data_IF_059753231812
#
_entry.id   IF_059753231812
#
_cell.length_a   1.000
_cell.length_b   1.000
_cell.length_c   1.000
_cell.angle_alpha   90.00
_cell.angle_beta   90.00
_cell.angle_gamma   90.00
#
_symmetry.space_group_name_H-M   'P 1'
#
loop_
_entity.id
_entity.type
_entity.pdbx_description
1 polymer ?
#
# COMPACT_ATOMS: atom_id res chain seq x y z
N UNK A 1 -11.69 -27.63 -28.04
CA UNK A 1 -10.66 -27.31 -28.01
C UNK A 1 -9.93 -28.96 -28.47
N UNK A 2 -10.75 -30.21 -28.72
CA UNK A 2 -10.45 -31.69 -29.09
C UNK A 2 -11.08 -32.07 -30.13
N UNK A 3 -12.04 -31.68 -30.73
CA UNK A 3 -13.09 -32.27 -31.53
C UNK A 3 -11.93 -31.99 -32.86
N UNK A 4 -12.33 -33.75 -33.28
CA UNK A 4 -11.23 -33.65 -34.67
C UNK A 4 -9.92 -34.11 -34.56
N UNK A 5 -9.27 -34.36 -32.66
CA UNK A 5 -8.11 -35.52 -32.46
C UNK A 5 -8.46 -36.93 -32.77
N UNK A 6 -9.48 -37.53 -33.08
CA UNK A 6 -9.55 -39.07 -32.98
C UNK A 6 -9.24 -39.10 -35.11
N UNK A 7 -9.28 -38.05 -35.73
CA UNK A 7 -8.59 -37.84 -36.87
C UNK A 7 -7.40 -37.99 -37.34
N UNK A 8 -6.70 -37.40 -36.43
CA UNK A 8 -5.30 -37.30 -36.32
C UNK A 8 -3.83 -38.44 -36.26
N UNK A 9 -3.01 -38.38 -36.98
CA UNK A 9 -2.42 -39.39 -36.99
C UNK A 9 -1.46 -39.54 -35.67
N UNK A 10 -0.67 -39.96 -35.12
CA UNK A 10 0.50 -39.94 -33.85
C UNK A 10 1.51 -38.85 -34.33
N UNK A 11 1.88 -38.56 -35.63
CA UNK A 11 3.18 -37.33 -35.97
C UNK A 11 2.54 -36.32 -35.65
N UNK A 12 0.96 -36.07 -35.75
CA UNK A 12 0.44 -34.55 -36.13
C UNK A 12 -0.15 -34.21 -34.49
N UNK A 13 -0.55 -35.54 -33.81
CA UNK A 13 -0.49 -35.44 -32.34
C UNK A 13 0.64 -35.11 -31.68
N UNK A 14 2.04 -35.65 -31.94
CA UNK A 14 3.23 -35.39 -31.57
C UNK A 14 3.34 -33.70 -31.68
N UNK A 15 3.13 -33.26 -33.09
CA UNK A 15 3.51 -31.92 -33.44
C UNK A 15 2.47 -30.76 -32.65
N UNK A 16 1.54 -31.30 -32.37
CA UNK A 16 0.44 -30.69 -31.79
C UNK A 16 0.71 -30.25 -30.09
N UNK A 17 1.21 -31.39 -29.53
CA UNK A 17 1.68 -31.47 -28.29
C UNK A 17 2.86 -30.79 -28.09
N UNK A 18 3.92 -30.80 -28.94
CA UNK A 18 5.40 -29.66 -28.47
C UNK A 18 5.04 -28.38 -29.05
N UNK A 19 4.09 -28.09 -30.16
CA UNK A 19 3.60 -26.94 -30.19
C UNK A 19 2.32 -26.16 -28.83
N UNK A 20 1.79 -26.90 -28.10
CA UNK A 20 1.15 -26.91 -27.12
C UNK A 20 2.12 -26.37 -25.73
N UNK A 21 3.38 -27.65 -25.35
CA UNK A 21 4.12 -27.36 -24.25
C UNK A 21 5.11 -25.97 -24.90
N UNK A 22 5.58 -25.88 -25.47
CA UNK A 22 6.06 -24.52 -26.51
C UNK A 22 5.42 -23.38 -25.98
N UNK A 23 4.06 -23.42 -26.07
CA UNK A 23 3.01 -22.27 -25.99
C UNK A 23 2.80 -21.73 -25.01
N UNK A 24 2.68 -23.28 -23.50
CA UNK A 24 2.32 -22.63 -22.20
C UNK A 24 3.77 -22.41 -21.90
N UNK A 25 5.21 -23.03 -21.66
CA UNK A 25 6.37 -22.06 -21.61
C UNK A 25 6.59 -21.01 -22.38
N UNK A 26 6.06 -20.30 -22.97
CA UNK A 26 6.36 -18.72 -23.28
C UNK A 26 4.66 -18.01 -22.67
N UNK A 27 3.85 -18.39 -22.36
CA UNK A 27 2.90 -17.86 -21.62
C UNK A 27 3.71 -17.73 -19.98
N UNK A 28 4.23 -18.85 -19.79
CA UNK A 28 4.53 -18.62 -18.51
C UNK A 28 5.80 -17.96 -17.86
N UNK A 29 6.90 -17.99 -19.22
CA UNK A 29 8.05 -16.96 -19.07
C UNK A 29 7.39 -15.67 -19.26
N UNK A 30 6.45 -15.47 -19.81
CA UNK A 30 6.25 -13.62 -19.94
C UNK A 30 5.54 -13.37 -18.78
N UNK A 31 4.43 -14.34 -18.27
CA UNK A 31 3.80 -13.83 -16.98
C UNK A 31 4.73 -13.46 -15.65
N UNK A 32 6.01 -14.89 -15.41
CA UNK A 32 7.30 -14.38 -14.91
C UNK A 32 8.04 -13.10 -15.03
N UNK A 33 8.38 -12.53 -16.32
CA UNK A 33 9.03 -11.32 -16.81
C UNK A 33 8.06 -10.22 -16.09
N UNK A 34 6.98 -10.27 -16.28
CA UNK A 34 5.87 -8.84 -16.26
C UNK A 34 5.51 -9.30 -14.45
N UNK A 35 5.83 -10.04 -14.05
CA UNK A 35 5.53 -10.13 -12.49
C UNK A 35 6.86 -9.71 -11.76
N UNK A 36 7.87 -10.10 -12.14
CA UNK A 36 9.17 -9.25 -11.91
C UNK A 36 9.21 -8.10 -12.16
N UNK A 37 8.80 -7.14 -13.19
CA UNK A 37 9.04 -6.14 -13.34
C UNK A 37 8.06 -5.36 -12.50
N UNK A 38 7.12 -5.69 -11.74
CA UNK A 38 5.84 -5.05 -11.18
C UNK A 38 6.40 -5.05 -10.00
N UNK A 39 6.65 -6.56 -9.99
CA UNK A 39 7.68 -6.49 -8.25
C UNK A 39 8.89 -5.04 -8.22
N UNK A 40 9.53 -5.24 -8.63
CA UNK A 40 11.01 -4.08 -8.76
C UNK A 40 10.01 -2.40 -8.96
N UNK A 41 9.42 -2.25 -9.52
CA UNK A 41 8.36 -1.20 -9.66
C UNK A 41 8.20 -0.31 -8.34
N UNK A 42 7.21 -1.81 -7.67
CA UNK A 42 6.37 -1.56 -6.43
C UNK A 42 7.18 -1.37 -5.30
N UNK A 43 8.57 -1.78 -5.14
CA UNK A 43 9.81 -2.05 -4.52
C UNK A 43 10.70 -0.51 -4.37
N UNK A 44 10.86 -0.17 -5.68
CA UNK A 44 11.21 1.45 -5.91
C UNK A 44 10.17 2.46 -5.11
N UNK A 45 9.05 2.37 -5.90
CA UNK A 45 8.02 3.25 -5.54
C UNK A 45 8.02 3.60 -4.04
N UNK A 46 8.01 2.30 -3.26
CA UNK A 46 7.94 1.91 -1.46
C UNK A 46 9.38 2.95 -1.14
N UNK A 47 10.51 2.80 -1.54
CA UNK A 47 11.56 3.29 -1.25
C UNK A 47 10.96 5.27 -1.54
N UNK A 48 11.21 5.18 -2.59
CA UNK A 48 10.90 6.84 -2.98
C UNK A 48 9.76 7.11 -1.91
N UNK A 49 8.75 6.72 -1.65
CA UNK A 49 7.37 7.28 -0.89
C UNK A 49 8.06 7.25 0.52
N UNK A 50 8.61 6.27 1.17
CA UNK A 50 9.45 6.42 2.13
C UNK A 50 10.55 7.49 2.46
N UNK A 51 11.28 7.70 1.86
CA UNK A 51 12.20 8.72 1.46
C UNK A 51 11.26 9.94 1.41
N UNK A 52 10.59 10.83 0.93
CA UNK A 52 9.52 11.64 0.85
C UNK A 52 8.76 11.60 1.97
N UNK A 53 8.23 10.57 2.64
CA UNK A 53 7.57 10.74 3.77
C UNK A 53 8.89 11.59 5.17
N UNK A 54 10.07 10.42 5.17
CA UNK A 54 11.13 11.09 6.24
C UNK A 54 11.21 12.72 6.09
N UNK A 55 11.66 12.94 4.49
CA UNK A 55 12.10 14.53 4.19
C UNK A 55 10.76 15.03 5.00
N UNK A 56 9.65 15.02 4.58
CA UNK A 56 8.08 16.16 4.63
C UNK A 56 8.35 16.15 6.72
N UNK A 57 8.58 14.87 7.14
CA UNK A 57 8.71 14.62 8.58
C UNK A 57 9.39 15.89 9.31
N UNK A 58 11.19 15.48 8.35
CA UNK A 58 12.03 16.54 9.33
C UNK A 58 11.78 18.02 8.99
N UNK A 59 11.47 18.53 7.58
CA UNK A 59 10.44 19.84 7.41
C UNK A 59 9.69 20.21 8.32
N UNK A 60 8.87 19.30 9.09
CA UNK A 60 7.34 19.53 9.55
C UNK A 60 7.85 19.99 11.51
N UNK A 61 9.20 18.96 11.64
CA UNK A 61 9.69 19.23 12.59
C UNK A 61 10.51 20.27 13.00
N UNK A 62 11.50 20.89 11.79
CA UNK A 62 11.88 22.25 11.43
C UNK A 62 11.41 22.87 11.41
N UNK A 63 9.75 23.61 10.71
CA UNK A 63 9.07 24.60 10.74
C UNK A 63 8.27 25.09 12.67
N UNK A 64 8.18 23.55 13.03
CA UNK A 64 7.57 23.37 14.58
C UNK A 64 8.52 24.62 15.26
N UNK A 65 9.41 23.90 15.43
CA UNK A 65 10.86 24.78 16.34
C UNK A 65 11.12 25.98 15.74
N UNK A 66 10.94 26.15 14.63
CA UNK A 66 10.80 27.90 14.02
C UNK A 66 9.62 28.34 14.51
N UNK A 67 8.38 28.15 14.86
CA UNK A 67 7.23 28.83 15.14
C UNK A 67 7.40 28.69 16.81
N UNK A 68 8.12 27.96 17.48
CA UNK A 68 8.16 27.50 18.92
C UNK A 68 9.19 29.00 18.68
N UNK A 69 10.67 29.15 18.21
CA UNK A 69 11.20 30.04 18.38
C UNK A 69 10.79 31.76 18.31
N UNK A 70 10.08 31.78 17.40
CA UNK A 70 9.72 32.61 16.56
C UNK A 70 8.81 33.71 17.97
N UNK A 71 7.73 32.69 18.59
CA UNK A 71 6.64 32.71 20.01
C UNK A 71 7.77 33.32 21.07
N UNK A 72 8.85 33.04 20.99
CA UNK A 72 9.74 33.57 22.31
C UNK A 72 10.55 35.05 22.41
N UNK A 73 9.79 35.60 21.20
CA UNK A 73 10.58 37.07 21.26
C UNK A 73 9.86 37.54 22.68
N UNK A 74 10.65 38.31 23.75
CA UNK A 74 10.30 38.80 25.16
C UNK A 74 9.51 39.99 24.53
N UNK A 75 8.15 40.40 24.34
CA UNK A 75 8.00 41.90 24.12
C UNK A 75 6.57 42.29 23.43
N UNK A 76 5.46 40.86 24.02
CA UNK A 76 3.96 41.34 23.50
C UNK A 76 3.17 40.62 24.30
N UNK A 77 2.97 41.43 25.61
CA UNK A 77 1.80 41.46 25.99
C UNK A 77 0.29 40.70 26.13
N UNK A 78 0.42 40.02 27.38
CA UNK A 78 -0.88 39.56 28.07
C UNK A 78 -1.52 38.47 27.59
N UNK A 79 -1.72 37.70 26.95
CA UNK A 79 -2.37 36.49 26.88
C UNK A 79 -2.94 35.12 28.16
N UNK A 80 -1.89 35.56 28.83
CA UNK A 80 -0.90 34.02 29.48
C UNK A 80 -2.41 33.89 30.60
N UNK A 81 -3.05 34.93 31.09
CA UNK A 81 -4.12 34.85 32.32
C UNK A 81 -5.32 34.38 31.64
N UNK A 82 -5.95 33.46 30.18
CA UNK A 82 -6.72 33.02 29.92
C UNK A 82 -6.24 31.30 29.75
N UNK A 83 -5.20 30.98 29.72
CA UNK A 83 -5.14 29.86 29.05
C UNK A 83 -5.21 28.94 30.37
N UNK A 84 -4.63 29.28 31.23
CA UNK A 84 -4.86 28.34 32.82
C UNK A 84 -5.78 27.48 33.03
N UNK A 85 -7.19 27.42 32.96
CA UNK A 85 -8.41 26.61 32.99
C UNK A 85 -8.23 25.93 31.93
N UNK A 86 -7.59 25.36 31.22
CA UNK A 86 -7.76 24.50 30.41
C UNK A 86 -6.66 23.14 30.61
N UNK A 87 -5.92 23.49 31.58
CA UNK A 87 -4.51 22.48 31.73
C UNK A 87 -5.43 20.66 32.45
N UNK A 88 -6.86 20.80 32.70
CA UNK A 88 -7.53 19.66 33.38
C UNK A 88 -7.47 18.40 32.77
N UNK A 89 -7.21 18.15 31.49
CA UNK A 89 -7.71 17.28 30.73
C UNK A 89 -6.84 16.93 29.66
N UNK A 90 -5.70 16.13 30.06
CA UNK A 90 -5.65 15.01 29.17
C UNK A 90 -3.96 14.73 29.85
N UNK A 91 -3.40 14.18 31.00
CA UNK A 91 -2.54 13.83 30.94
C UNK A 91 -2.49 11.90 30.56
N UNK A 92 -1.96 11.17 30.15
CA UNK A 92 -2.26 9.71 30.16
C UNK A 92 -3.38 9.54 29.37
N UNK A 93 -2.94 8.95 27.59
CA UNK A 93 -1.84 7.95 27.37
C UNK A 93 -1.85 8.51 25.92
N UNK A 94 -0.62 8.29 25.66
CA UNK A 94 -0.32 8.50 23.88
C UNK A 94 0.27 6.67 23.74
N UNK A 95 -0.20 5.81 24.24
CA UNK A 95 0.20 4.53 23.53
C UNK A 95 -1.48 3.82 23.44
N UNK A 96 -1.32 4.03 21.55
CA UNK A 96 -2.26 2.77 21.23
C UNK A 96 -3.49 3.39 20.21
N UNK A 97 -3.89 4.31 19.39
CA UNK A 97 -4.36 4.39 19.10
C UNK A 97 -4.76 5.47 17.87
N UNK A 98 -4.62 5.02 16.84
CA UNK A 98 -4.92 5.68 15.33
C UNK A 98 -6.12 5.15 15.20
N UNK A 99 -7.16 6.19 15.78
CA UNK A 99 -8.68 5.96 15.26
C UNK A 99 -9.11 6.93 13.97
N UNK A 100 -8.89 5.95 12.97
CA UNK A 100 -9.73 7.07 11.88
C UNK A 100 -10.98 6.89 11.58
N UNK A 101 -11.57 7.88 12.34
CA UNK A 101 -13.34 7.73 11.73
C UNK A 101 -13.44 9.38 11.22
N UNK A 102 -14.22 8.64 10.18
CA UNK A 102 -14.86 9.52 9.38
C UNK A 102 -14.77 9.96 7.86
N UNK A 103 -14.78 9.25 6.96
CA UNK A 103 -15.53 9.37 5.80
C UNK A 103 -15.64 7.91 5.43
N UNK A 104 -17.05 7.47 5.61
CA UNK A 104 -17.96 6.55 5.02
C UNK A 104 -18.26 7.11 3.47
N UNK A 105 -18.00 6.67 2.66
CA UNK A 105 -19.43 5.91 1.66
C UNK A 105 -20.18 4.91 1.91
N UNK A 106 -21.75 4.99 1.99
CA UNK A 106 -22.47 3.83 1.74
C UNK A 106 -22.27 3.18 0.38
N UNK A 107 -22.28 1.78 0.15
CA UNK A 107 -22.40 0.99 -0.93
C UNK A 107 -22.98 -0.66 -0.21
N UNK A 108 -23.93 -0.71 0.20
CA UNK A 108 -24.69 -2.27 0.18
C UNK A 108 -24.51 -2.99 -0.88
N UNK A 109 -23.63 -3.77 -1.47
CA UNK A 109 -23.38 -5.35 -2.13
C UNK A 109 -22.70 -6.16 -1.62
N UNK A 110 -23.19 -6.91 -0.72
CA UNK A 110 -23.99 -8.16 -1.54
C UNK A 110 -22.48 -8.83 -1.54
N UNK A 111 -22.05 -9.86 -0.64
CA UNK A 111 -21.82 -11.43 -0.88
C UNK A 111 -20.53 -12.10 -1.88
N UNK A 112 -19.39 -12.45 -1.39
CA UNK A 112 -19.09 -13.41 -1.26
C UNK A 112 -17.43 -13.77 -1.42
N UNK A 113 -17.46 -15.10 -0.80
CA UNK A 113 -16.32 -15.90 -0.28
C UNK A 113 -15.11 -15.30 0.90
N UNK A 114 -15.03 -15.92 1.94
CA UNK A 114 -13.86 -15.98 2.29
C UNK A 114 -13.18 -17.82 1.81
N UNK A 115 -12.00 -17.10 1.15
CA UNK A 115 -11.17 -18.46 1.04
C UNK A 115 -10.09 -17.66 2.34
N UNK A 116 -9.86 -18.94 3.13
CA UNK A 116 -9.21 -18.67 4.39
C UNK A 116 -8.33 -19.96 3.46
N UNK A 117 -6.54 -19.65 3.28
CA UNK A 117 -5.69 -20.36 2.70
C UNK A 117 -4.97 -20.88 4.04
N UNK A 118 -5.30 -21.40 4.47
CA UNK A 118 -4.71 -22.69 5.29
C UNK A 118 -3.66 -23.35 5.04
N UNK A 119 -2.86 -23.15 5.37
CA UNK A 119 -1.05 -23.88 4.75
C UNK A 119 -0.97 -24.92 5.49
N UNK A 120 -0.69 -26.39 5.16
CA UNK A 120 -0.60 -27.38 5.45
C UNK A 120 0.91 -27.74 4.78
#
# INVERSE_FOLDING_TARGET
>A
MGESLGSMNAKDLKNLETKLEKGISRIRSKKNELLFAEIEYMQKREIDLHNNNQLLRAKIAESERNQHNMNVLPGGTSYESMQQSQQQQQQFDSRGYFQVTGLQPNNHYARQDQMSLQLA
#
